data_IF_914358235578
#
_entry.id   IF_914358235578
#
_cell.length_a   1.000
_cell.length_b   1.000
_cell.length_c   1.000
_cell.angle_alpha   90.00
_cell.angle_beta   90.00
_cell.angle_gamma   90.00
#
_symmetry.space_group_name_H-M   'P 1'
#
loop_
_entity.id
_entity.type
_entity.pdbx_description
1 polymer ?
#
# COMPACT_ATOMS: atom_id res chain seq x y z
N UNK A 1 -30.28 0.98 9.67
CA UNK A 1 -29.35 2.35 8.99
C UNK A 1 -27.83 1.23 8.79
N UNK A 2 -27.65 0.82 8.13
CA UNK A 2 -26.29 -0.15 7.54
C UNK A 2 -25.58 1.35 7.18
N UNK A 3 -24.56 1.64 8.64
CA UNK A 3 -23.10 2.34 8.30
C UNK A 3 -22.04 1.38 7.16
N UNK A 4 -22.50 1.88 6.25
CA UNK A 4 -21.51 0.91 4.70
C UNK A 4 -20.16 2.02 5.01
N UNK A 5 -19.42 1.69 6.19
CA UNK A 5 -18.20 2.31 5.97
C UNK A 5 -17.40 2.39 4.53
N UNK A 6 -17.59 3.17 3.88
CA UNK A 6 -16.97 3.39 2.59
C UNK A 6 -15.30 3.14 2.60
N UNK A 7 -15.19 2.17 1.97
CA UNK A 7 -13.74 2.04 1.90
C UNK A 7 -12.88 2.53 0.78
N UNK A 8 -11.95 3.36 1.32
CA UNK A 8 -11.51 4.32 0.42
C UNK A 8 -10.85 3.93 -0.31
N UNK A 9 -11.96 3.82 -1.74
CA UNK A 9 -11.35 3.50 -3.18
C UNK A 9 -10.61 4.04 -3.92
N UNK A 10 -9.94 5.04 -3.78
CA UNK A 10 -8.83 5.83 -4.61
C UNK A 10 -7.90 5.79 -3.09
N UNK A 11 -6.74 5.76 -3.43
CA UNK A 11 -5.34 6.28 -2.95
C UNK A 11 -5.31 7.77 -2.22
N UNK A 12 -6.10 8.70 -2.58
CA UNK A 12 -6.15 10.08 -2.42
C UNK A 12 -7.38 10.12 -1.12
N UNK A 13 -8.10 8.98 -0.97
CA UNK A 13 -8.96 9.19 0.16
C UNK A 13 -8.16 8.23 1.25
N UNK A 14 -7.61 7.81 1.03
CA UNK A 14 -6.54 7.23 2.07
C UNK A 14 -6.00 8.05 2.84
N UNK A 15 -4.76 9.07 1.98
CA UNK A 15 -3.97 9.98 2.09
C UNK A 15 -4.48 11.04 2.97
N UNK A 16 -6.21 11.37 2.59
CA UNK A 16 -7.14 12.02 3.22
C UNK A 16 -7.60 11.99 5.08
N UNK A 17 -7.50 10.51 5.03
CA UNK A 17 -8.10 9.76 5.89
C UNK A 17 -6.79 9.58 7.05
N UNK A 18 -5.94 9.24 6.59
CA UNK A 18 -4.34 9.20 7.28
C UNK A 18 -3.94 10.31 7.80
N UNK A 19 -4.09 11.80 6.94
CA UNK A 19 -3.84 12.81 7.34
C UNK A 19 -4.48 13.37 8.17
N UNK A 20 -5.84 13.48 8.56
CA UNK A 20 -6.67 13.62 9.30
C UNK A 20 -6.76 13.66 10.54
N UNK A 21 -6.24 11.72 10.97
CA UNK A 21 -6.63 10.79 11.73
C UNK A 21 -5.18 11.58 12.65
N UNK A 22 -4.02 12.02 12.30
CA UNK A 22 -2.43 12.18 12.55
C UNK A 22 -2.55 13.84 12.68
N UNK A 23 -3.61 14.74 12.56
CA UNK A 23 -3.75 16.12 12.30
C UNK A 23 -4.20 15.93 14.04
N UNK A 24 -5.31 15.01 14.12
CA UNK A 24 -6.37 15.02 15.20
C UNK A 24 -5.55 14.73 16.78
N UNK A 25 -4.27 13.32 16.45
CA UNK A 25 -3.13 12.98 16.97
C UNK A 25 -2.00 13.87 17.49
N UNK A 26 -1.28 14.64 16.14
CA UNK A 26 -0.54 15.54 16.99
C UNK A 26 -0.61 17.20 16.84
N UNK A 27 -1.86 17.73 16.09
CA UNK A 27 -2.04 18.64 15.90
C UNK A 27 -0.88 19.62 15.05
N UNK A 28 0.11 18.76 14.52
CA UNK A 28 0.88 20.05 13.65
C UNK A 28 1.01 19.20 12.40
N UNK A 29 0.97 19.94 10.99
CA UNK A 29 0.75 19.53 10.19
C UNK A 29 1.69 19.07 9.50
N UNK A 30 3.33 19.67 9.96
CA UNK A 30 4.38 18.99 9.07
C UNK A 30 4.46 17.59 9.91
N UNK A 31 4.33 17.22 11.02
CA UNK A 31 4.19 15.75 11.81
C UNK A 31 3.34 14.85 11.18
N UNK A 32 2.26 15.08 11.04
CA UNK A 32 1.03 14.69 10.22
C UNK A 32 1.56 14.09 8.89
N UNK A 33 2.01 14.86 7.84
CA UNK A 33 2.39 14.73 6.68
C UNK A 33 3.24 13.68 6.43
N UNK A 34 4.26 13.53 7.29
CA UNK A 34 5.54 12.53 7.89
C UNK A 34 4.54 11.49 7.98
N UNK A 35 3.66 11.49 9.49
CA UNK A 35 3.38 10.19 9.36
C UNK A 35 2.37 9.33 8.56
N UNK A 36 1.65 10.32 7.78
CA UNK A 36 0.99 9.53 6.62
C UNK A 36 1.89 9.15 5.51
N UNK A 37 2.96 10.28 5.39
CA UNK A 37 3.80 9.30 4.42
C UNK A 37 4.47 8.20 4.41
N UNK A 38 4.78 8.09 5.77
CA UNK A 38 5.69 6.82 6.28
C UNK A 38 4.33 5.25 6.38
N UNK A 39 3.38 5.74 6.47
CA UNK A 39 2.34 4.97 6.53
C UNK A 39 2.04 4.32 4.95
N UNK A 40 1.85 5.15 4.21
CA UNK A 40 1.26 5.23 2.84
C UNK A 40 2.65 4.38 2.24
N UNK A 41 3.84 5.10 2.46
CA UNK A 41 5.31 4.36 2.02
C UNK A 41 5.02 2.55 1.94
N UNK A 42 4.89 2.21 3.26
CA UNK A 42 5.05 0.94 4.00
C UNK A 42 3.88 -0.10 3.04
N UNK A 43 2.92 0.38 2.75
CA UNK A 43 1.91 -0.09 2.32
C UNK A 43 1.91 -0.57 0.81
N UNK A 44 2.66 0.52 0.05
CA UNK A 44 3.12 0.35 -1.21
C UNK A 44 4.28 -0.50 -1.48
N UNK A 45 5.49 -0.55 -0.36
CA UNK A 45 6.48 -1.67 -0.13
C UNK A 45 5.78 -2.77 0.07
N UNK A 46 5.10 -3.40 0.93
CA UNK A 46 4.43 -4.42 1.23
C UNK A 46 4.16 -4.90 -0.22
N UNK A 47 2.98 -4.44 -1.31
CA UNK A 47 2.69 -4.39 -2.23
C UNK A 47 3.47 -5.02 -3.06
N UNK A 48 4.79 -4.58 -3.30
CA UNK A 48 6.09 -4.55 -4.14
C UNK A 48 6.39 -6.05 -3.54
N UNK A 49 6.62 -6.70 -2.08
CA UNK A 49 7.25 -7.66 -1.68
C UNK A 49 6.30 -8.66 -2.22
N UNK A 50 5.18 -9.24 -2.69
CA UNK A 50 4.47 -10.18 -3.26
C UNK A 50 5.21 -10.77 -4.10
N UNK A 51 5.37 -12.23 -3.63
CA UNK A 51 6.35 -12.91 -4.38
C UNK A 51 5.69 -13.08 -6.07
N UNK A 52 6.04 -12.74 -6.77
CA UNK A 52 6.10 -13.34 -8.17
C UNK A 52 6.28 -14.23 -8.73
N UNK A 53 5.15 -14.86 -9.02
CA UNK A 53 4.99 -16.41 -9.17
C UNK A 53 5.82 -16.55 -10.63
N UNK A 54 7.41 -16.56 -10.19
CA UNK A 54 8.36 -17.57 -11.64
C UNK A 54 7.36 -18.67 -12.63
N UNK A 55 7.18 -17.66 -13.82
CA UNK A 55 6.52 -18.95 -14.63
C UNK A 55 7.75 -20.61 -14.33
N UNK A 56 7.36 -21.21 -13.97
CA UNK A 56 8.48 -22.35 -13.90
C UNK A 56 8.65 -22.26 -15.34
N UNK A 57 10.22 -22.09 -15.33
CA UNK A 57 10.88 -22.79 -16.66
C UNK A 57 10.46 -24.75 -16.96
N UNK A 58 9.70 -24.31 -17.94
CA UNK A 58 9.68 -25.77 -18.39
C UNK A 58 10.80 -26.15 -19.06
N UNK A 59 11.21 -26.94 -18.02
CA UNK A 59 12.73 -27.58 -18.84
C UNK A 59 12.59 -28.29 -19.71
N UNK A 60 12.83 -27.84 -21.02
CA UNK A 60 13.45 -28.38 -22.12
C UNK A 60 14.50 -27.63 -22.74
N UNK A 61 15.75 -28.17 -21.73
CA UNK A 61 17.04 -28.28 -21.99
C UNK A 61 16.78 -29.16 -23.28
N UNK A 62 16.99 -28.95 -24.26
CA UNK A 62 17.07 -29.57 -25.93
C UNK A 62 18.36 -30.43 -25.61
N UNK A 63 18.12 -31.61 -25.24
CA UNK A 63 18.88 -32.64 -26.29
C UNK A 63 19.37 -32.15 -27.88
N UNK A 64 20.40 -31.77 -27.52
CA UNK A 64 21.46 -31.58 -28.57
C UNK A 64 22.12 -32.84 -28.72
N UNK A 65 21.89 -34.27 -29.43
CA UNK A 65 22.58 -35.16 -29.59
C UNK A 65 22.24 -35.71 -31.38
#
# INVERSE_FOLDING_TARGET
>A
MSDQRRQPQHLGDLISVCFAHFMDLYNDADLASVATAAVINDILQRQSDAPVPHPKSNGKDADWN
#
